data_IF_452388728058
#
_entry.id   IF_452388728058
#
_cell.length_a   1.000
_cell.length_b   1.000
_cell.length_c   1.000
_cell.angle_alpha   90.00
_cell.angle_beta   90.00
_cell.angle_gamma   90.00
#
_symmetry.space_group_name_H-M   'P 1'
#
loop_
_entity.id
_entity.type
_entity.pdbx_description
1 polymer ?
#
# COMPACT_ATOMS: atom_id res chain seq x y z
N UNK A 1 7.39 21.73 -2.65
CA UNK A 1 7.76 20.65 -3.31
C UNK A 1 8.37 19.23 -2.44
N UNK A 2 9.78 19.67 -2.04
CA UNK A 2 10.29 18.81 -1.96
C UNK A 2 9.90 17.89 -0.62
N UNK A 3 9.43 18.71 0.40
CA UNK A 3 8.58 17.92 1.60
C UNK A 3 7.61 16.99 1.23
N UNK A 4 6.56 17.17 -0.19
CA UNK A 4 5.62 16.36 -0.30
C UNK A 4 6.44 15.20 -1.09
N UNK A 5 7.03 15.48 -2.55
CA UNK A 5 7.81 14.62 -2.75
C UNK A 5 8.22 13.67 -2.21
N UNK A 6 9.09 13.91 -0.66
CA UNK A 6 9.83 12.90 0.51
C UNK A 6 8.27 12.10 0.84
N UNK A 7 7.35 13.08 1.21
CA UNK A 7 6.41 12.23 2.03
C UNK A 7 5.71 11.71 0.85
N UNK A 8 5.54 11.90 -0.20
CA UNK A 8 5.26 11.04 -1.41
C UNK A 8 6.21 9.12 -1.36
N UNK A 9 6.91 9.81 -1.45
CA UNK A 9 7.92 8.61 -1.49
C UNK A 9 7.62 7.36 -0.09
N UNK A 10 7.90 8.19 1.02
CA UNK A 10 7.78 7.37 1.67
C UNK A 10 6.28 6.55 2.11
N UNK A 11 5.30 7.11 1.72
CA UNK A 11 3.58 6.63 1.32
C UNK A 11 3.79 5.35 0.66
N UNK A 12 4.50 5.24 -0.91
CA UNK A 12 4.75 4.51 -1.47
C UNK A 12 5.68 3.49 -1.02
N UNK A 13 6.47 3.65 -0.44
CA UNK A 13 7.62 3.21 -0.04
C UNK A 13 6.98 1.69 0.98
N UNK A 14 6.09 2.34 2.10
CA UNK A 14 5.56 1.26 3.19
C UNK A 14 4.38 0.82 2.57
N UNK A 15 3.84 1.41 1.54
CA UNK A 15 2.58 0.73 0.17
C UNK A 15 3.32 -0.48 -0.26
N UNK A 16 4.68 -0.59 -0.88
CA UNK A 16 5.23 -1.42 -1.32
C UNK A 16 5.51 -2.78 -0.51
N UNK A 17 5.94 -2.58 0.98
CA UNK A 17 5.71 -3.76 1.98
C UNK A 17 4.78 -3.85 1.96
N UNK A 18 3.38 -3.30 2.42
CA UNK A 18 2.06 -3.58 2.42
C UNK A 18 1.71 -4.65 1.49
N UNK A 19 1.87 -3.84 -0.03
CA UNK A 19 1.77 -5.13 -1.09
C UNK A 19 2.68 -6.22 -1.02
N UNK A 20 3.76 -6.34 -0.60
CA UNK A 20 4.52 -7.86 -0.26
C UNK A 20 4.09 -8.52 0.23
N UNK A 21 3.10 -8.54 1.46
CA UNK A 21 2.70 -9.56 2.51
C UNK A 21 0.92 -9.53 1.87
N UNK A 22 0.50 -8.82 0.84
CA UNK A 22 -0.74 -8.77 0.15
C UNK A 22 -0.44 -9.97 -0.70
N UNK A 23 0.50 -9.89 -1.44
CA UNK A 23 1.03 -11.17 -2.59
C UNK A 23 1.23 -12.60 -1.81
N UNK A 24 1.06 -13.10 -0.60
CA UNK A 24 1.45 -14.11 0.42
C UNK A 24 -0.14 -14.53 0.19
N UNK A 25 -0.22 -15.44 -0.64
CA UNK A 25 -1.16 -16.36 -0.68
C UNK A 25 -1.80 -16.89 0.76
N UNK A 26 -2.87 -16.56 1.22
CA UNK A 26 -4.16 -17.25 1.99
C UNK A 26 -4.97 -17.59 1.65
N UNK A 27 -4.96 -18.71 0.99
CA UNK A 27 -5.44 -19.54 0.50
C UNK A 27 -6.68 -21.00 1.65
N UNK A 28 -7.80 -21.14 1.68
CA UNK A 28 -8.08 -22.51 3.07
C UNK A 28 -7.61 -23.70 2.22
N UNK A 29 -6.53 -24.08 3.01
CA UNK A 29 -5.98 -25.07 3.29
C UNK A 29 -4.12 -24.81 2.88
N UNK A 30 -3.80 -23.40 2.63
CA UNK A 30 -2.46 -23.04 2.47
C UNK A 30 -1.61 -23.58 3.64
N UNK A 31 -0.21 -24.65 3.45
CA UNK A 31 0.65 -24.79 4.80
C UNK A 31 1.08 -24.08 5.55
N UNK A 32 1.16 -22.55 4.74
CA UNK A 32 1.27 -21.44 5.52
C UNK A 32 0.32 -21.50 6.91
N UNK A 33 -1.05 -21.16 6.80
CA UNK A 33 -1.71 -21.12 7.70
C UNK A 33 -1.53 -22.15 8.61
N UNK A 34 -1.88 -23.50 8.42
CA UNK A 34 -1.26 -24.61 9.13
C UNK A 34 -0.19 -24.83 9.81
N UNK A 35 0.93 -24.18 9.64
CA UNK A 35 2.49 -23.78 10.27
C UNK A 35 2.31 -22.83 11.36
N UNK A 36 1.41 -21.98 11.37
CA UNK A 36 1.09 -20.86 11.88
C UNK A 36 0.26 -21.00 13.22
N UNK A 37 -0.83 -22.21 12.67
CA UNK A 37 -1.75 -22.30 13.66
C UNK A 37 -2.88 -20.47 13.85
N UNK A 38 -2.97 -20.14 12.46
CA UNK A 38 -3.72 -18.93 13.01
C UNK A 38 -5.04 -19.28 12.46
N UNK A 39 -6.36 -19.21 12.70
CA UNK A 39 -7.54 -19.64 12.36
C UNK A 39 -7.76 -18.63 11.14
N UNK A 40 -8.40 -19.29 9.47
CA UNK A 40 -8.34 -18.62 8.40
C UNK A 40 -9.05 -17.50 8.06
N UNK A 41 -10.17 -17.25 9.03
CA UNK A 41 -11.05 -16.34 9.61
C UNK A 41 -10.17 -14.98 10.15
N UNK A 42 -9.21 -14.78 10.68
CA UNK A 42 -8.09 -14.30 10.92
C UNK A 42 -7.71 -13.57 10.48
N UNK A 43 -6.66 -14.49 9.46
CA UNK A 43 -5.91 -14.22 8.85
C UNK A 43 -6.35 -13.23 7.29
N UNK A 44 -7.59 -13.77 7.13
CA UNK A 44 -8.24 -13.24 5.44
C UNK A 44 -8.69 -11.78 6.15
N UNK A 45 -9.11 -11.70 7.54
CA UNK A 45 -9.71 -10.34 8.22
C UNK A 45 -8.19 -9.04 7.79
N UNK A 46 -7.79 -9.66 8.51
CA UNK A 46 -6.19 -8.93 8.31
C UNK A 46 -5.75 -8.73 7.17
N UNK A 47 -5.75 -9.83 5.85
CA UNK A 47 -5.60 -9.65 4.87
C UNK A 47 -6.05 -8.58 4.13
N UNK A 48 -7.80 -8.51 4.08
CA UNK A 48 -8.60 -7.41 3.67
C UNK A 48 -8.12 -5.92 4.67
N UNK A 49 -8.37 -5.94 5.62
CA UNK A 49 -7.77 -5.08 6.63
C UNK A 49 -6.44 -4.33 5.89
N UNK A 50 -5.07 -5.17 5.51
CA UNK A 50 -3.89 -4.51 4.64
C UNK A 50 -4.11 -4.17 3.44
N UNK A 51 -5.13 -4.69 2.51
CA UNK A 51 -5.81 -4.42 1.31
C UNK A 51 -6.16 -3.13 1.77
N UNK A 52 -6.90 -2.25 2.36
CA UNK A 52 -7.54 -1.48 2.70
C UNK A 52 -6.27 -0.35 3.23
N UNK A 53 -5.41 -0.61 3.85
CA UNK A 53 -3.97 0.25 4.08
C UNK A 53 -3.62 0.17 3.38
N UNK A 54 -2.89 -0.54 2.08
CA UNK A 54 -2.40 -0.57 0.77
C UNK A 54 -3.36 0.78 0.21
N UNK A 55 -4.15 0.54 -0.38
CA UNK A 55 -4.92 1.08 -1.00
C UNK A 55 -5.12 3.17 -0.39
N UNK A 56 -5.09 3.33 0.59
CA UNK A 56 -4.73 4.17 1.65
C UNK A 56 -3.56 4.74 1.08
N UNK A 57 -2.24 4.07 1.12
CA UNK A 57 -1.50 4.35 1.46
C UNK A 57 -0.66 4.77 -0.12
N UNK A 58 -1.38 3.95 -1.50
CA UNK A 58 -1.16 4.57 -2.38
C UNK A 58 -1.98 5.94 -3.39
N UNK A 59 -3.13 5.91 -2.10
CA UNK A 59 -3.46 7.11 -2.84
C UNK A 59 -3.31 8.13 -2.35
N UNK A 60 -2.11 8.46 -0.75
CA UNK A 60 -1.56 9.31 -0.11
C UNK A 60 -0.43 9.65 -1.35
N UNK A 61 -0.02 8.93 -2.02
CA UNK A 61 1.19 8.57 -2.45
C UNK A 61 1.12 9.28 -3.66
N UNK A 62 0.27 8.96 -4.52
CA UNK A 62 -0.46 9.94 -5.82
C UNK A 62 -0.80 11.36 -5.34
N UNK A 63 -1.35 11.28 -4.45
CA UNK A 63 -2.26 12.59 -3.94
C UNK A 63 -0.96 13.51 -3.93
N UNK A 64 0.51 13.17 -3.10
CA UNK A 64 1.26 13.90 -2.58
C UNK A 64 1.75 14.54 -3.96
N UNK A 65 2.46 13.35 -4.90
CA UNK A 65 2.76 13.55 -6.21
C UNK A 65 2.03 14.69 -6.75
N UNK A 66 0.60 14.49 -7.17
CA UNK A 66 -0.16 15.01 -8.22
C UNK A 66 -0.34 16.47 -7.82
N UNK A 67 -0.34 17.17 -6.11
CA UNK A 67 -0.05 17.99 -5.50
C UNK A 67 1.02 19.08 -6.00
N UNK A 68 2.28 18.48 -5.51
CA UNK A 68 3.83 18.78 -5.83
C UNK A 68 3.90 19.37 -7.58
N UNK A 69 3.81 17.83 -8.07
CA UNK A 69 3.80 18.92 -9.81
C UNK A 69 2.93 19.75 -10.40
N UNK A 70 1.69 19.74 -9.72
CA UNK A 70 1.19 21.01 -9.97
C UNK A 70 1.83 22.28 -9.53
N UNK A 71 2.09 22.30 -8.65
CA UNK A 71 2.76 23.14 -7.71
C UNK A 71 3.86 23.87 -8.06
N UNK A 72 4.97 23.02 -9.04
CA UNK A 72 5.94 22.85 -10.13
C UNK A 72 5.67 23.28 -11.51
N UNK A 73 4.20 23.12 -12.01
CA UNK A 73 3.80 23.32 -13.31
C UNK A 73 3.81 22.53 -13.82
N UNK A 74 4.31 21.30 -13.83
CA UNK A 74 4.77 20.29 -14.71
C UNK A 74 3.57 19.38 -15.00
N UNK A 75 2.62 19.75 -14.77
CA UNK A 75 1.43 19.46 -15.26
C UNK A 75 0.39 19.83 -16.30
N UNK A 76 1.16 21.25 -16.30
CA UNK A 76 0.89 22.10 -17.50
C UNK A 76 1.20 21.98 -18.51
N UNK A 77 0.16 21.96 -19.77
CA UNK A 77 0.93 21.67 -21.32
C UNK A 77 1.56 23.11 -21.65
N UNK A 78 2.61 22.74 -22.33
CA UNK A 78 3.78 23.34 -22.70
C UNK A 78 3.28 24.33 -23.96
#
# INVERSE_FOLDING_TARGET
>A
CFMLDLVGLHFGSIGLFCTAFLFLPISRGSILLRLIDIPFEHATRYHVWLGHVTMILFTLHGLCYVISWSIQGTLQPK
#
